data_IF_061130021475
#
_entry.id   IF_061130021475
#
_cell.length_a   1.000
_cell.length_b   1.000
_cell.length_c   1.000
_cell.angle_alpha   90.00
_cell.angle_beta   90.00
_cell.angle_gamma   90.00
#
_symmetry.space_group_name_H-M   'P 1'
#
loop_
_entity.id
_entity.type
_entity.pdbx_description
1 polymer ?
#
# COMPACT_ATOMS: atom_id res chain seq x y z
N UNK A 1 -18.91 13.20 3.16
CA UNK A 1 -17.93 12.53 2.90
C UNK A 1 -17.96 11.14 2.75
N UNK A 2 -18.24 10.54 2.02
CA UNK A 2 -18.51 9.07 1.70
C UNK A 2 -17.46 7.81 2.46
N UNK A 3 -18.00 6.41 3.13
CA UNK A 3 -17.01 5.58 3.98
C UNK A 3 -16.79 4.99 2.99
N UNK A 4 -16.76 4.93 1.59
CA UNK A 4 -17.00 3.84 0.51
C UNK A 4 -15.69 4.05 0.22
N UNK A 5 -14.39 4.47 0.66
CA UNK A 5 -13.39 4.52 0.24
C UNK A 5 -12.25 3.92 1.21
N UNK A 6 -12.64 2.76 1.75
CA UNK A 6 -12.06 1.66 2.66
C UNK A 6 -12.54 0.41 2.71
N UNK A 7 -11.89 -0.96 2.76
CA UNK A 7 -12.52 -1.72 2.49
C UNK A 7 -11.71 -2.79 3.34
N UNK A 8 -12.35 -2.89 4.46
CA UNK A 8 -11.37 -3.89 5.50
C UNK A 8 -11.53 -5.57 4.61
N UNK A 9 -10.25 -5.35 3.79
CA UNK A 9 -10.09 -6.82 3.04
C UNK A 9 -10.52 -7.80 4.12
N UNK A 10 -9.30 -8.30 5.43
CA UNK A 10 -8.96 -8.93 6.14
C UNK A 10 -8.95 -9.01 7.17
N UNK A 11 -8.82 -9.16 8.50
CA UNK A 11 -8.32 -9.52 9.66
C UNK A 11 -8.14 -10.75 10.09
N UNK A 12 -7.11 -10.66 10.40
CA UNK A 12 -6.20 -12.16 11.11
C UNK A 12 -5.81 -12.17 12.21
N UNK A 13 -6.50 -12.99 13.44
CA UNK A 13 -5.67 -13.27 14.39
C UNK A 13 -4.40 -13.93 14.52
N UNK A 14 -3.71 -13.41 15.20
CA UNK A 14 -2.57 -13.97 15.06
C UNK A 14 -1.81 -13.80 16.47
N UNK A 15 -0.61 -15.14 17.33
CA UNK A 15 -0.26 -15.30 18.35
C UNK A 15 1.38 -15.20 17.56
N UNK A 16 2.02 -14.42 18.35
CA UNK A 16 2.90 -13.57 18.01
C UNK A 16 3.88 -13.44 19.74
N UNK A 17 4.96 -14.22 19.93
CA UNK A 17 5.66 -14.31 21.19
C UNK A 17 4.77 -14.37 22.40
N UNK A 18 3.68 -15.27 22.06
CA UNK A 18 2.59 -15.41 23.47
C UNK A 18 1.94 -14.23 23.24
N UNK A 19 1.83 -13.66 22.65
CA UNK A 19 0.77 -12.29 22.71
C UNK A 19 -0.15 -12.21 21.06
N UNK A 20 -1.57 -12.13 21.68
CA UNK A 20 -2.51 -12.81 20.89
C UNK A 20 -2.77 -10.86 19.91
N UNK A 21 -2.50 -11.07 18.40
CA UNK A 21 -2.91 -9.35 18.13
C UNK A 21 -3.76 -10.14 16.63
N UNK A 22 -4.13 -8.32 16.67
CA UNK A 22 -5.37 -8.88 15.12
C UNK A 22 -4.82 -7.92 14.41
N UNK A 23 -4.04 -8.22 13.50
CA UNK A 23 -3.54 -7.86 12.18
C UNK A 23 -4.48 -7.29 10.93
N UNK A 24 -4.97 -5.99 10.82
CA UNK A 24 -5.76 -5.75 9.70
C UNK A 24 -5.10 -5.37 8.35
N UNK A 25 -5.83 -6.06 7.56
CA UNK A 25 -5.43 -5.77 6.12
C UNK A 25 -6.93 -4.58 5.82
N UNK A 26 -6.67 -3.36 5.48
CA UNK A 26 -6.84 -2.27 4.75
C UNK A 26 -6.74 -1.69 3.30
N UNK A 27 -7.36 -1.69 2.63
CA UNK A 27 -8.07 -1.35 1.39
C UNK A 27 -7.97 -0.14 0.83
N UNK A 28 -7.43 0.72 0.27
CA UNK A 28 -7.73 2.43 0.06
C UNK A 28 -7.83 2.39 -1.47
N UNK A 29 -8.47 3.27 -1.79
CA UNK A 29 -8.27 4.25 -3.26
C UNK A 29 -7.14 4.90 -3.08
N UNK A 30 -5.88 5.26 -4.27
CA UNK A 30 -5.58 5.91 -4.22
C UNK A 30 -4.73 6.57 -5.75
N UNK A 31 -4.52 7.98 -5.73
CA UNK A 31 -3.92 8.40 -7.19
C UNK A 31 -2.44 8.47 -7.21
N UNK A 32 -1.84 7.95 -8.12
CA UNK A 32 -0.83 7.86 -9.10
C UNK A 32 -0.50 9.78 -9.36
N UNK A 33 0.80 10.24 -8.45
CA UNK A 33 0.88 11.77 -8.63
C UNK A 33 2.25 11.68 -8.83
N UNK A 34 2.96 10.72 -8.93
CA UNK A 34 4.61 11.02 -9.56
C UNK A 34 4.51 9.64 -10.25
N UNK A 35 5.35 9.23 -11.67
CA UNK A 35 6.10 8.00 -12.11
C UNK A 35 7.53 8.81 -12.37
N UNK A 36 8.63 8.22 -12.25
CA UNK A 36 9.77 8.42 -12.65
C UNK A 36 10.46 6.74 -12.90
N UNK A 37 11.12 6.86 -14.18
CA UNK A 37 11.85 5.24 -14.87
C UNK A 37 12.89 5.15 -13.99
N UNK A 38 13.60 4.45 -13.76
CA UNK A 38 14.54 3.96 -12.97
C UNK A 38 15.17 2.16 -13.76
N UNK A 39 15.50 2.47 -14.47
CA UNK A 39 16.29 0.94 -15.35
C UNK A 39 14.76 0.08 -15.74
N UNK A 40 14.80 -1.21 -14.90
CA UNK A 40 14.29 -2.45 -14.71
C UNK A 40 13.49 -1.76 -14.38
N UNK A 41 12.87 -0.54 -13.39
CA UNK A 41 11.74 -0.25 -12.68
C UNK A 41 11.13 1.16 -12.86
N UNK A 42 10.31 0.82 -11.85
CA UNK A 42 9.19 2.58 -11.76
C UNK A 42 9.18 2.92 -10.13
N UNK A 43 10.00 4.19 -9.79
CA UNK A 43 9.65 4.66 -9.09
C UNK A 43 7.91 5.53 -9.04
N UNK A 44 7.17 5.04 -7.99
CA UNK A 44 5.88 5.58 -8.32
C UNK A 44 5.58 6.40 -7.02
N UNK A 45 5.09 7.47 -6.55
CA UNK A 45 4.46 8.24 -5.68
C UNK A 45 2.95 8.06 -5.98
N UNK A 46 1.90 7.63 -5.03
CA UNK A 46 0.37 7.89 -4.97
C UNK A 46 0.13 8.68 -3.92
N UNK A 47 -1.20 9.14 -3.81
CA UNK A 47 -1.66 10.02 -2.84
C UNK A 47 -2.70 9.49 -1.95
N UNK A 48 -3.26 8.86 -0.77
CA UNK A 48 -4.20 8.39 0.15
C UNK A 48 -5.14 9.24 -0.27
N UNK A 49 -6.28 8.76 -1.09
CA UNK A 49 -7.37 9.41 -0.94
C UNK A 49 -8.40 10.31 -0.25
N UNK A 50 -8.46 9.37 1.27
CA UNK A 50 -8.42 10.09 2.06
C UNK A 50 -7.83 10.59 2.94
N UNK A 51 -6.28 10.13 2.97
CA UNK A 51 -5.77 11.23 3.90
C UNK A 51 -5.00 12.07 3.80
N UNK A 52 -4.39 11.91 2.03
CA UNK A 52 -4.04 12.51 1.49
C UNK A 52 -2.52 13.48 1.91
N UNK A 53 -2.13 12.10 1.92
CA UNK A 53 -0.58 11.14 2.83
C UNK A 53 0.29 10.90 1.28
N UNK A 54 1.44 11.25 1.22
CA UNK A 54 1.93 10.34 -0.25
C UNK A 54 2.67 9.56 0.21
N UNK A 55 2.90 8.40 -0.82
CA UNK A 55 3.68 7.06 -0.04
C UNK A 55 4.89 7.11 -1.56
N UNK A 56 5.91 6.66 -1.19
CA UNK A 56 6.72 6.62 -2.15
C UNK A 56 7.28 4.72 -2.51
N UNK A 57 7.18 4.32 -3.54
CA UNK A 57 7.13 2.96 -3.67
C UNK A 57 8.77 2.61 -4.83
N UNK A 58 9.58 2.41 -4.27
CA UNK A 58 11.20 2.53 -5.28
C UNK A 58 11.37 1.69 -6.28
N UNK A 59 10.62 0.09 -6.24
CA UNK A 59 10.63 -1.36 -7.07
C UNK A 59 9.37 -1.66 -7.70
N UNK A 60 8.35 -0.56 -8.30
CA UNK A 60 7.32 -1.12 -9.20
C UNK A 60 8.40 -1.84 -10.44
N UNK A 61 8.20 -3.08 -10.47
CA UNK A 61 8.93 -4.21 -11.39
C UNK A 61 9.43 -3.97 -12.74
N UNK A 62 8.45 -3.88 -13.60
CA UNK A 62 8.31 -4.36 -14.73
C UNK A 62 7.85 -5.91 -14.78
N UNK A 63 6.89 -6.41 -15.53
CA UNK A 63 6.31 -5.87 -16.64
C UNK A 63 4.71 -5.57 -16.40
N UNK A 64 4.70 -5.08 -15.48
CA UNK A 64 3.33 -4.51 -15.14
C UNK A 64 2.67 -3.59 -16.06
N UNK A 65 1.63 -3.30 -15.85
CA UNK A 65 0.83 -2.39 -16.81
C UNK A 65 1.31 -1.18 -17.15
N UNK A 66 1.39 -0.25 -17.75
CA UNK A 66 1.86 0.60 -17.52
C UNK A 66 1.10 2.01 -16.72
N UNK A 67 1.84 2.76 -15.87
CA UNK A 67 1.26 3.52 -14.55
C UNK A 67 1.22 4.73 -14.96
N UNK A 68 0.66 5.80 -15.05
CA UNK A 68 0.63 7.24 -15.23
C UNK A 68 0.98 7.91 -13.98
N UNK A 69 0.98 9.58 -13.95
CA UNK A 69 -0.08 10.37 -13.20
C UNK A 69 -0.98 10.42 -13.39
N UNK A 70 -1.87 10.07 -12.63
CA UNK A 70 -3.81 10.04 -13.00
C UNK A 70 -3.89 8.95 -12.51
N UNK A 71 -3.88 7.76 -12.44
CA UNK A 71 -4.41 6.68 -12.53
C UNK A 71 -4.73 6.05 -11.31
N UNK A 72 -6.10 5.33 -10.53
CA UNK A 72 -6.30 5.15 -9.81
C UNK A 72 -5.39 3.76 -9.31
N UNK A 73 -5.34 3.47 -8.06
CA UNK A 73 -4.60 1.90 -8.01
C UNK A 73 -5.09 1.83 -5.99
N UNK A 74 -4.66 0.73 -5.99
CA UNK A 74 -4.82 0.66 -4.32
C UNK A 74 -3.91 0.82 -3.54
N UNK A 75 -3.83 1.46 -2.22
CA UNK A 75 -3.04 1.41 -1.36
C UNK A 75 -3.52 0.18 -0.14
N UNK A 76 -2.71 -0.70 0.45
CA UNK A 76 -3.25 -2.21 1.10
C UNK A 76 -2.28 -1.64 2.56
N UNK A 77 -2.76 -1.62 3.91
CA UNK A 77 -2.48 -1.11 5.00
C UNK A 77 -2.41 -2.78 5.48
N UNK A 78 -1.14 -3.04 6.14
CA UNK A 78 -0.73 -4.23 7.02
C UNK A 78 -0.34 -3.88 8.33
N UNK A 79 -0.58 -4.39 9.62
CA UNK A 79 -0.32 -4.27 10.32
C UNK A 79 1.30 -5.24 10.79
N UNK A 80 2.51 -4.24 11.50
CA UNK A 80 3.82 -5.00 11.90
C UNK A 80 3.52 -6.41 12.71
N UNK A 81 3.85 -7.45 12.78
CA UNK A 81 4.00 -8.60 13.47
C UNK A 81 4.82 -7.99 14.95
N UNK A 82 5.38 -7.21 14.58
CA UNK A 82 6.48 -6.44 15.93
C UNK A 82 6.73 -5.03 15.60
N UNK A 83 6.77 -4.17 16.57
CA UNK A 83 7.26 -2.83 16.71
C UNK A 83 8.31 -2.60 16.42
N UNK A 84 8.21 -1.61 15.15
CA UNK A 84 9.54 -0.75 15.44
C UNK A 84 9.40 0.64 15.62
N UNK A 85 10.60 1.21 16.40
CA UNK A 85 10.72 2.47 16.82
C UNK A 85 9.47 3.75 15.88
N UNK A 86 10.42 3.50 14.52
CA UNK A 86 9.44 4.55 13.50
C UNK A 86 8.85 4.41 12.63
N UNK A 87 8.19 2.80 12.63
CA UNK A 87 7.63 2.15 11.74
C UNK A 87 6.84 1.40 11.95
N UNK A 88 5.23 1.16 11.74
CA UNK A 88 4.12 0.38 12.37
C UNK A 88 3.61 -0.53 11.43
N UNK A 89 3.63 0.01 9.79
CA UNK A 89 2.64 -0.74 8.80
C UNK A 89 3.87 -1.03 7.98
N UNK A 90 3.23 -2.08 7.13
CA UNK A 90 3.62 -2.15 5.69
C UNK A 90 2.73 -1.72 5.01
N UNK A 91 3.07 -1.13 4.29
CA UNK A 91 2.09 -0.65 2.55
C UNK A 91 2.31 -1.49 1.66
N UNK A 92 1.44 -1.62 0.88
CA UNK A 92 1.23 -2.71 -0.64
C UNK A 92 0.78 -1.56 -1.22
N UNK A 93 1.18 -1.71 -2.51
CA UNK A 93 0.62 -0.84 -3.81
C UNK A 93 0.13 -1.93 -4.56
N UNK A 94 -1.11 -1.72 -4.49
CA UNK A 94 -1.56 -2.76 -5.54
C UNK A 94 -2.35 -2.18 -7.25
N UNK A 95 -2.69 -2.76 -8.17
CA UNK A 95 -3.72 -2.43 -9.01
C UNK A 95 -5.12 -2.72 -8.74
N UNK A 96 -6.25 -2.40 -9.60
CA UNK A 96 -7.74 -2.55 -9.21
C UNK A 96 -8.49 -3.97 -8.73
N UNK A 97 -7.37 -4.46 -9.75
CA UNK A 97 -7.76 -6.06 -10.03
C UNK A 97 -7.10 -6.79 -8.61
N UNK A 98 -6.26 -6.35 -7.71
CA UNK A 98 -5.37 -6.63 -6.56
C UNK A 98 -3.88 -7.23 -7.25
N UNK A 99 -3.52 -7.36 -7.85
CA UNK A 99 -2.01 -7.41 -8.03
C UNK A 99 -1.50 -6.96 -7.49
N UNK A 100 -0.10 -7.32 -6.66
CA UNK A 100 0.75 -6.44 -5.67
C UNK A 100 1.84 -6.28 -6.84
N UNK A 101 1.57 -4.64 -6.94
CA UNK A 101 3.00 -3.95 -7.44
C UNK A 101 4.47 -3.62 -6.59
N UNK A 102 4.17 -2.96 -5.75
CA UNK A 102 5.04 -2.65 -5.06
C UNK A 102 4.94 -2.91 -3.15
N UNK A 103 6.14 -2.81 -2.35
CA UNK A 103 5.18 -2.35 -0.95
C UNK A 103 6.23 -2.14 -0.06
N UNK A 104 6.10 -1.32 0.78
CA UNK A 104 6.94 -0.01 1.59
C UNK A 104 6.46 -0.11 2.97
N UNK A 105 7.33 0.70 4.21
CA UNK A 105 7.50 0.52 5.55
C UNK A 105 7.33 1.75 5.93
N UNK A 106 6.19 2.38 6.83
CA UNK A 106 6.43 3.64 7.27
C UNK A 106 5.80 3.34 8.73
#
# INVERSE_FOLDING_TARGET
MNNEDIDVVQTVETEIGGLRKTLKKIKRKCTVVRVAEAKGWRNVVVEDSKTKKKYFFGKVIKPQPEINPGDELFIGFEDLPYELPDRKNKIILMTLDGMQLDWTMV
#
